data_IF_338100655048
#
_entry.id   IF_338100655048
#
_cell.length_a   1.000
_cell.length_b   1.000
_cell.length_c   1.000
_cell.angle_alpha   90.00
_cell.angle_beta   90.00
_cell.angle_gamma   90.00
#
_symmetry.space_group_name_H-M   'P 1'
#
loop_
_entity.id
_entity.type
_entity.pdbx_description
1 polymer ?
#
# COMPACT_ATOMS: atom_id res chain seq x y z
N UNK A 1 16.03 12.69 4.19
CA UNK A 1 15.34 11.91 5.07
C UNK A 1 16.85 11.30 5.66
N UNK A 2 16.81 10.04 6.59
CA UNK A 2 18.23 8.92 6.93
C UNK A 2 17.97 8.15 5.94
N UNK A 3 19.00 8.09 5.93
CA UNK A 3 19.05 6.71 4.82
C UNK A 3 19.10 5.63 5.36
N UNK A 4 18.86 5.17 6.36
CA UNK A 4 18.35 3.79 7.58
C UNK A 4 16.89 3.99 6.89
N UNK A 5 16.22 4.86 6.90
CA UNK A 5 14.42 4.34 6.96
C UNK A 5 14.30 4.33 5.41
N UNK A 6 14.41 4.58 4.48
CA UNK A 6 14.16 4.33 2.89
C UNK A 6 14.17 3.14 3.06
N UNK A 7 15.23 2.36 3.16
CA UNK A 7 15.17 0.74 3.22
C UNK A 7 14.03 -0.08 3.94
N UNK A 8 13.73 0.73 4.43
CA UNK A 8 12.71 -0.17 5.98
C UNK A 8 11.32 0.02 5.21
N UNK A 9 10.98 1.25 4.76
CA UNK A 9 9.95 1.32 3.73
C UNK A 9 9.68 0.56 2.38
N UNK A 10 10.72 0.46 1.86
CA UNK A 10 11.16 -0.43 0.79
C UNK A 10 10.71 -1.77 0.81
N UNK A 11 11.20 -2.59 2.36
CA UNK A 11 10.83 -4.35 2.03
C UNK A 11 9.38 -4.35 2.63
N UNK A 12 8.63 -3.24 3.54
CA UNK A 12 7.42 -3.63 3.73
C UNK A 12 6.49 -3.13 2.91
N UNK A 13 6.93 -2.31 1.87
CA UNK A 13 5.76 -2.09 0.53
C UNK A 13 5.61 -3.40 -0.28
N UNK A 14 6.80 -3.45 -0.69
CA UNK A 14 7.50 -4.52 -1.46
C UNK A 14 7.08 -6.06 -0.78
N UNK A 15 6.98 -6.47 0.28
CA UNK A 15 6.28 -7.71 0.93
C UNK A 15 4.67 -7.48 1.34
N UNK A 16 4.39 -6.25 1.31
CA UNK A 16 2.64 -5.86 1.15
C UNK A 16 2.16 -6.22 -0.30
N UNK A 17 2.85 -5.66 -1.17
CA UNK A 17 2.60 -6.03 -2.95
C UNK A 17 2.76 -7.28 -3.21
N UNK A 18 3.78 -8.53 -2.25
CA UNK A 18 3.98 -9.79 -2.93
C UNK A 18 2.34 -11.06 -1.85
N UNK A 19 1.84 -9.96 -0.74
CA UNK A 19 1.02 -10.13 0.25
C UNK A 19 -0.38 -10.38 -1.15
N UNK A 20 -0.25 -9.28 -1.65
CA UNK A 20 -1.68 -8.71 -2.42
C UNK A 20 -1.60 -9.91 -3.67
N UNK A 21 -0.52 -10.36 -4.31
CA UNK A 21 -0.10 -11.75 -5.18
C UNK A 21 -0.45 -12.73 -4.54
N UNK A 22 -0.48 -12.83 -3.24
CA UNK A 22 -1.10 -14.22 -2.94
C UNK A 22 -2.45 -14.18 -2.43
N UNK A 23 -2.81 -12.97 -2.41
CA UNK A 23 -4.68 -12.75 -2.09
C UNK A 23 -5.45 -12.60 -3.64
N UNK A 24 -4.93 -12.64 -4.43
CA UNK A 24 -5.45 -12.84 -6.12
C UNK A 24 -5.19 -14.17 -6.08
N UNK A 25 -4.01 -14.40 -6.12
CA UNK A 25 -4.15 -16.53 -6.43
C UNK A 25 -4.82 -16.93 -5.52
N UNK A 26 -5.21 -16.70 -4.59
CA UNK A 26 -6.24 -17.69 -3.06
C UNK A 26 -7.50 -17.24 -3.48
N UNK A 27 -7.87 -15.99 -4.28
CA UNK A 27 -9.19 -15.49 -4.73
C UNK A 27 -9.70 -16.29 -5.87
N UNK A 28 -8.64 -16.62 -6.93
CA UNK A 28 -8.74 -16.90 -8.48
C UNK A 28 -8.53 -18.85 -7.85
N UNK A 29 -8.01 -19.34 -7.26
CA UNK A 29 -8.30 -20.56 -6.58
C UNK A 29 -9.26 -20.97 -6.21
N UNK A 30 -9.89 -20.03 -4.96
CA UNK A 30 -11.00 -20.60 -4.34
C UNK A 30 -12.32 -19.90 -4.90
N UNK A 31 -12.19 -19.16 -6.11
CA UNK A 31 -13.43 -18.62 -6.90
C UNK A 31 -14.58 -17.60 -5.92
N UNK A 32 -13.51 -16.86 -5.13
CA UNK A 32 -13.77 -15.59 -4.66
C UNK A 32 -13.81 -14.21 -4.98
N UNK A 33 -14.81 -13.78 -5.79
CA UNK A 33 -14.45 -12.24 -6.32
C UNK A 33 -13.25 -11.57 -5.28
N UNK A 34 -12.22 -11.31 -5.62
CA UNK A 34 -10.84 -10.23 -4.98
C UNK A 34 -11.37 -9.09 -3.82
N UNK A 35 -12.73 -8.49 -4.78
CA UNK A 35 -13.72 -7.28 -4.20
C UNK A 35 -13.82 -7.77 -2.43
N UNK A 36 -14.38 -8.87 -2.17
CA UNK A 36 -14.21 -9.62 -1.31
C UNK A 36 -13.45 -9.76 -0.12
N UNK A 37 -11.99 -10.22 -1.09
CA UNK A 37 -10.77 -9.87 -0.09
C UNK A 37 -10.70 -8.26 0.98
N UNK A 38 -10.51 -7.54 -0.21
CA UNK A 38 -10.16 -5.64 -0.66
C UNK A 38 -11.39 -5.41 0.30
N UNK A 39 -12.42 -5.33 0.65
CA UNK A 39 -13.37 -4.88 1.50
C UNK A 39 -13.51 -5.78 3.12
N UNK A 40 -13.04 -6.49 3.32
CA UNK A 40 -13.06 -7.53 4.84
C UNK A 40 -11.76 -6.62 5.54
N UNK A 41 -13.03 -6.88 6.59
CA UNK A 41 -12.27 -5.85 8.02
C UNK A 41 -11.93 -6.95 8.86
N UNK A 42 -11.08 -6.72 9.96
CA UNK A 42 -10.74 -7.33 11.58
C UNK A 42 -11.73 -7.38 12.56
N UNK A 43 -12.61 -6.51 12.31
CA UNK A 43 -13.49 -5.61 13.10
C UNK A 43 -14.79 -5.20 12.30
N UNK A 44 -15.86 -4.67 13.54
CA UNK A 44 -16.45 -3.97 12.38
C UNK A 44 -16.58 -2.43 12.38
N UNK A 45 -15.46 -1.99 13.32
CA UNK A 45 -15.56 -0.38 13.36
C UNK A 45 -14.39 0.00 12.30
N UNK A 46 -13.03 -1.06 12.15
CA UNK A 46 -11.93 -1.07 11.64
C UNK A 46 -11.98 -0.78 10.16
N UNK A 47 -11.35 -0.17 9.32
CA UNK A 47 -11.09 0.11 7.93
C UNK A 47 -11.14 -1.46 7.47
N UNK A 48 -11.12 -1.41 5.95
CA UNK A 48 -11.08 -2.77 4.95
C UNK A 48 -9.82 -2.43 4.77
N UNK A 49 -9.27 -3.68 3.96
CA UNK A 49 -7.90 -4.04 3.43
C UNK A 49 -7.71 -3.38 2.49
N UNK A 50 -8.68 -2.39 1.72
CA UNK A 50 -8.29 -2.04 0.66
C UNK A 50 -7.45 -0.27 1.36
N UNK A 51 -8.59 -0.14 2.01
CA UNK A 51 -8.33 1.80 3.16
C UNK A 51 -6.85 1.22 4.07
N UNK A 52 -6.69 -0.08 4.25
CA UNK A 52 -5.04 -0.27 5.01
C UNK A 52 -4.07 -0.11 4.43
N UNK A 53 -4.39 -0.81 2.98
CA UNK A 53 -3.08 -0.72 1.67
C UNK A 53 -2.55 0.77 1.26
N UNK A 54 -3.83 1.88 1.18
CA UNK A 54 -3.97 2.98 1.26
C UNK A 54 -2.89 3.98 2.16
N UNK A 55 -3.14 3.41 3.71
CA UNK A 55 -3.03 4.20 4.82
C UNK A 55 -1.08 3.91 5.22
N UNK A 56 -0.93 2.31 4.75
CA UNK A 56 0.66 1.86 4.97
C UNK A 56 1.26 3.01 3.40
N UNK A 57 1.01 3.17 2.34
CA UNK A 57 1.65 3.83 1.92
C UNK A 57 1.43 5.37 2.06
N UNK A 58 0.35 6.11 2.35
CA UNK A 58 0.18 7.39 2.70
C UNK A 58 1.62 7.43 4.59
N UNK A 59 1.38 6.62 5.14
CA UNK A 59 2.58 6.71 6.45
C UNK A 59 3.87 6.87 5.38
N UNK A 60 4.11 5.98 4.76
CA UNK A 60 5.41 6.01 4.12
C UNK A 60 5.66 7.29 3.17
N UNK A 61 5.28 7.70 2.62
CA UNK A 61 5.02 9.06 1.67
C UNK A 61 4.89 10.16 2.37
N UNK A 62 4.42 10.39 3.32
CA UNK A 62 4.03 11.53 3.91
C UNK A 62 5.01 11.39 5.16
N UNK A 63 5.54 10.49 5.68
CA UNK A 63 6.47 10.34 6.93
C UNK A 63 7.77 10.38 6.14
N UNK A 64 8.04 9.88 5.29
CA UNK A 64 8.68 10.54 3.99
C UNK A 64 9.25 11.94 3.95
N UNK A 65 8.25 12.41 3.51
CA UNK A 65 8.16 13.83 2.65
C UNK A 65 8.42 15.21 3.70
N UNK A 66 7.73 14.77 5.27
CA UNK A 66 7.86 15.37 6.17
C UNK A 66 9.67 15.65 6.92
N UNK A 67 9.90 14.16 7.22
CA UNK A 67 11.34 14.42 7.35
C UNK A 67 12.18 15.10 6.13
N UNK A 68 12.49 14.88 4.90
CA UNK A 68 13.26 15.33 4.10
C UNK A 68 12.54 16.85 3.94
N UNK A 69 12.22 17.67 4.38
CA UNK A 69 11.20 18.85 4.13
C UNK A 69 10.88 18.92 2.70
N UNK A 70 10.07 18.08 2.27
CA UNK A 70 9.51 18.56 0.37
C UNK A 70 7.75 18.25 0.72
N UNK A 71 7.16 18.55 -0.32
CA UNK A 71 5.94 18.46 -0.11
C UNK A 71 5.74 17.20 -0.68
N UNK A 72 4.71 15.87 -0.07
CA UNK A 72 4.47 14.59 -0.88
C UNK A 72 3.56 14.64 -2.14
N UNK A 73 3.45 13.74 -2.99
CA UNK A 73 2.99 13.83 -3.92
C UNK A 73 1.43 13.53 -3.67
N UNK A 74 0.18 14.12 -3.98
CA UNK A 74 -1.24 13.90 -3.76
C UNK A 74 -1.54 12.34 -4.39
N UNK A 75 -2.25 11.09 -3.93
CA UNK A 75 -2.45 10.20 -4.37
C UNK A 75 -4.09 10.30 -3.82
N UNK A 76 -4.89 10.11 -5.24
CA UNK A 76 -6.39 9.92 -4.90
C UNK A 76 -6.33 8.54 -4.28
N UNK A 77 -7.76 8.44 -3.54
CA UNK A 77 -8.10 7.28 -2.49
C UNK A 77 -9.29 6.53 -3.39
N UNK A 78 -8.96 5.95 -5.01
CA UNK A 78 -9.54 5.62 -5.92
C UNK A 78 -9.84 4.44 -6.37
N UNK A 79 -8.84 3.22 -5.78
CA UNK A 79 -8.56 2.15 -6.19
C UNK A 79 -9.33 1.31 -5.54
N UNK A 80 -9.53 0.31 -6.44
CA UNK A 80 -10.97 -0.66 -6.07
C UNK A 80 -10.53 -1.94 -6.63
N UNK A 81 -8.91 -2.30 -7.00
CA UNK A 81 -8.55 -3.54 -7.62
C UNK A 81 -7.40 -3.92 -6.39
N UNK A 82 -6.79 -5.18 -6.93
CA UNK A 82 -5.28 -5.35 -6.43
C UNK A 82 -4.31 -4.68 -7.53
N UNK A 83 -4.61 -4.85 -8.62
CA UNK A 83 -3.58 -4.32 -9.22
C UNK A 83 -3.57 -2.64 -9.18
N UNK A 84 -4.22 -2.14 -9.03
CA UNK A 84 -4.63 -0.71 -8.68
C UNK A 84 -3.46 -0.22 -7.30
N UNK A 85 -3.88 -1.46 -6.22
CA UNK A 85 -3.32 -1.11 -5.06
C UNK A 85 -1.89 -1.16 -5.36
N UNK A 86 -1.67 -1.99 -6.28
CA UNK A 86 -0.13 -2.69 -6.08
C UNK A 86 0.73 -1.75 -7.21
N UNK A 87 -0.43 -0.80 -8.06
CA UNK A 87 0.63 0.47 -8.59
C UNK A 87 0.97 1.45 -7.75
N UNK A 88 -0.44 2.03 -6.87
CA UNK A 88 -0.35 2.64 -5.53
C UNK A 88 1.10 2.30 -4.58
N UNK A 89 1.20 1.16 -4.55
CA UNK A 89 2.90 0.83 -3.81
C UNK A 89 3.67 0.91 -4.31
N UNK A 90 3.72 0.89 -5.87
CA UNK A 90 5.01 0.87 -6.66
C UNK A 90 5.66 2.52 -6.74
N UNK A 91 4.06 3.19 -7.03
CA UNK A 91 4.24 4.61 -6.89
C UNK A 91 4.98 5.01 -5.70
N UNK A 92 4.51 4.38 -4.84
CA UNK A 92 4.98 5.26 -3.29
C UNK A 92 6.39 4.92 -2.94
N UNK A 93 6.61 3.30 -3.31
CA UNK A 93 8.29 3.23 -3.38
C UNK A 93 8.94 4.03 -4.38
N UNK A 94 8.53 4.20 -5.20
CA UNK A 94 9.43 5.55 -6.55
C UNK A 94 9.49 6.56 -5.88
N UNK A 95 8.59 7.32 -5.01
CA UNK A 95 8.73 8.40 -4.55
C UNK A 95 9.52 8.04 -3.23
N UNK A 96 9.33 7.66 -2.40
CA UNK A 96 10.42 7.41 -0.94
C UNK A 96 11.45 6.83 -1.66
N UNK A 97 12.30 6.38 -2.53
CA UNK A 97 13.72 6.43 -3.05
C UNK A 97 14.47 7.72 -4.14
N UNK A 98 13.53 8.65 -3.62
CA UNK A 98 13.75 10.09 -3.75
C UNK A 98 14.40 11.20 -3.16
N UNK A 99 13.76 10.44 -1.60
CA UNK A 99 14.07 10.95 -0.58
C UNK A 99 15.11 10.98 0.57
#
# INVERSE_FOLDING_TARGET
MSSAAVPVFEIGLNALSGLLDKAEAYAAAKKIDPAVLLQTRLYPDMFPLIRQVQIACDSAKNGGARLAGVEPPKYEDTEQTIEQLKARIARTIAFVKTL
#
